data_IF_891851627473
#
_entry.id   IF_891851627473
#
_cell.length_a   1.000
_cell.length_b   1.000
_cell.length_c   1.000
_cell.angle_alpha   90.00
_cell.angle_beta   90.00
_cell.angle_gamma   90.00
#
_symmetry.space_group_name_H-M   'P 1'
#
loop_
_entity.id
_entity.type
_entity.pdbx_description
1 polymer ?
#
# COMPACT_ATOMS: atom_id res chain seq x y z
N UNK A 1 -3.43 11.90 -6.81
CA UNK A 1 -4.83 10.87 -7.28
C UNK A 1 -5.27 9.89 -6.86
N UNK A 2 -6.31 10.59 -6.17
CA UNK A 2 -7.14 9.75 -5.17
C UNK A 2 -7.74 8.50 -5.41
N UNK A 3 -7.59 7.30 -4.39
CA UNK A 3 -8.49 6.26 -4.72
C UNK A 3 -9.85 6.77 -4.46
N UNK A 4 -10.84 7.39 -4.67
CA UNK A 4 -12.58 7.29 -4.55
C UNK A 4 -12.69 6.05 -4.69
N UNK A 5 -12.94 5.14 -3.50
CA UNK A 5 -13.94 3.97 -3.58
C UNK A 5 -15.41 4.40 -4.30
N UNK A 6 -15.64 3.38 -5.43
CA UNK A 6 -16.55 3.67 -5.78
C UNK A 6 -17.64 3.12 -5.15
N UNK A 7 -18.72 3.86 -4.59
CA UNK A 7 -20.04 3.68 -3.65
C UNK A 7 -20.28 2.48 -5.03
N UNK A 8 -20.26 1.43 -4.97
CA UNK A 8 -21.34 0.65 -5.95
C UNK A 8 -22.93 0.77 -5.43
N UNK A 9 -24.06 0.35 -6.52
CA UNK A 9 -25.19 1.01 -6.48
C UNK A 9 -26.15 0.19 -5.61
N UNK A 10 -27.00 0.51 -4.67
CA UNK A 10 -27.57 -0.37 -3.56
C UNK A 10 -29.01 -0.98 -4.62
N UNK A 11 -28.76 -2.32 -4.67
CA UNK A 11 -29.91 -2.85 -5.06
C UNK A 11 -31.09 -2.77 -4.17
N UNK A 12 -32.36 -2.97 -4.81
CA UNK A 12 -33.67 -2.96 -3.87
C UNK A 12 -33.78 -4.17 -3.18
N UNK A 13 -34.34 -4.17 -2.31
CA UNK A 13 -34.94 -5.18 -1.59
C UNK A 13 -36.12 -6.19 -2.45
N UNK A 14 -35.84 -7.46 -2.31
CA UNK A 14 -37.22 -8.12 -2.91
C UNK A 14 -37.68 -9.67 -1.59
N UNK A 15 -38.43 -9.42 -1.26
CA UNK A 15 -39.46 -10.36 -0.17
C UNK A 15 -39.49 -12.07 -1.01
N UNK A 16 -38.91 -12.76 -0.04
CA UNK A 16 -39.59 -13.89 -0.16
C UNK A 16 -40.66 -14.20 -0.06
N UNK A 17 -41.07 -15.24 -0.96
CA UNK A 17 -42.42 -16.08 -0.08
C UNK A 17 -41.33 -17.70 0.09
N UNK A 18 -41.50 -18.57 1.03
CA UNK A 18 -41.66 -20.08 1.16
C UNK A 18 -42.57 -20.77 0.18
N UNK A 19 -42.38 -21.40 -0.13
CA UNK A 19 -43.55 -22.67 -0.41
C UNK A 19 -42.66 -24.45 -0.11
N UNK A 20 -43.26 -25.19 -0.16
CA UNK A 20 -42.91 -26.19 0.53
C UNK A 20 -42.65 -27.34 -0.37
N UNK A 21 -41.49 -28.07 -0.38
CA UNK A 21 -42.21 -29.87 -0.27
C UNK A 21 -42.46 -30.15 -1.76
N UNK A 22 -42.05 -31.73 -2.20
CA UNK A 22 -42.39 -32.75 -2.67
C UNK A 22 -40.70 -34.20 -2.63
N UNK A 23 -40.99 -34.99 -1.72
CA UNK A 23 -39.95 -36.41 -2.42
C UNK A 23 -40.55 -36.76 -3.92
N UNK A 24 -40.03 -37.58 -4.67
CA UNK A 24 -40.16 -38.05 -5.03
C UNK A 24 -38.84 -38.95 -6.15
N UNK A 25 -39.51 -40.59 -5.13
CA UNK A 25 -38.29 -42.03 -5.03
C UNK A 25 -38.53 -42.36 -6.74
N UNK A 26 -38.00 -42.69 -7.40
CA UNK A 26 -37.87 -43.43 -8.73
C UNK A 26 -36.64 -44.07 -9.15
N UNK A 27 -37.24 -45.64 -8.85
CA UNK A 27 -36.03 -46.39 -9.23
C UNK A 27 -36.03 -47.09 -10.82
N UNK A 28 -35.15 -47.24 -11.26
CA UNK A 28 -34.92 -47.81 -12.43
C UNK A 28 -33.28 -48.35 -12.87
N UNK A 29 -33.04 -49.74 -12.55
CA UNK A 29 -32.98 -50.97 -13.19
C UNK A 29 -32.16 -51.23 -14.20
N UNK A 30 -30.86 -51.95 -13.95
CA UNK A 30 -29.45 -52.11 -14.16
C UNK A 30 -30.44 -53.18 -15.60
N UNK A 31 -29.53 -53.34 -16.59
CA UNK A 31 -29.42 -54.13 -17.80
C UNK A 31 -28.06 -54.27 -18.25
N UNK A 32 -27.15 -55.51 -17.68
CA UNK A 32 -26.35 -55.70 -18.22
C UNK A 32 -26.83 -56.59 -19.37
N UNK A 33 -25.69 -56.20 -20.65
CA UNK A 33 -25.36 -57.27 -21.78
C UNK A 33 -23.88 -57.88 -22.35
N UNK A 34 -23.67 -58.69 -21.66
CA UNK A 34 -22.50 -59.44 -21.63
C UNK A 34 -22.08 -59.28 -23.74
N UNK A 35 -21.00 -59.09 -24.39
CA UNK A 35 -20.58 -59.19 -25.21
C UNK A 35 -18.61 -59.02 -25.16
N UNK A 36 -18.11 -60.16 -25.21
CA UNK A 36 -17.04 -60.86 -25.41
C UNK A 36 -16.00 -60.03 -25.37
N UNK A 37 -14.87 -60.06 -24.54
CA UNK A 37 -13.19 -60.21 -25.02
C UNK A 37 -12.86 -60.63 -26.10
N UNK A 38 -11.80 -59.71 -25.89
CA UNK A 38 -10.47 -59.63 -26.50
C UNK A 38 -9.98 -58.69 -27.37
N UNK A 39 -9.03 -57.77 -26.43
CA UNK A 39 -8.04 -57.02 -26.46
C UNK A 39 -7.42 -56.53 -24.89
N UNK A 40 -7.03 -57.27 -23.93
CA UNK A 40 -6.32 -57.30 -23.28
C UNK A 40 -4.73 -57.39 -23.26
N UNK A 41 -3.43 -56.37 -23.72
CA UNK A 41 -2.64 -55.67 -22.89
C UNK A 41 -1.78 -54.67 -23.18
N UNK A 42 -2.36 -53.42 -24.12
CA UNK A 42 -1.96 -52.61 -23.78
C UNK A 42 -2.87 -51.39 -22.72
N UNK A 43 -3.63 -51.41 -22.31
CA UNK A 43 -4.21 -50.84 -21.47
C UNK A 43 -3.94 -51.08 -20.23
N UNK A 44 -3.29 -51.87 -19.56
CA UNK A 44 -2.59 -51.89 -18.76
C UNK A 44 -1.36 -50.88 -17.87
N UNK A 45 -0.35 -50.89 -19.00
CA UNK A 45 0.64 -50.05 -18.98
C UNK A 45 0.45 -48.37 -18.85
N UNK A 46 -0.94 -47.83 -19.50
CA UNK A 46 -0.98 -46.72 -19.46
C UNK A 46 -1.84 -45.91 -18.35
N UNK A 47 -2.64 -47.13 -17.55
CA UNK A 47 -3.23 -47.27 -16.69
C UNK A 47 -2.18 -47.07 -14.85
N UNK A 48 -0.99 -47.41 -15.29
CA UNK A 48 0.12 -47.00 -13.73
C UNK A 48 1.08 -46.36 -14.48
N UNK A 49 0.79 -45.81 -15.23
CA UNK A 49 1.58 -44.38 -15.84
C UNK A 49 0.93 -43.10 -15.53
N UNK A 50 -0.41 -43.07 -15.06
CA UNK A 50 -1.65 -42.02 -14.95
C UNK A 50 -1.43 -41.90 -13.17
N UNK A 51 -1.53 -43.34 -12.73
CA UNK A 51 -1.71 -43.39 -11.21
C UNK A 51 -0.50 -42.87 -10.74
N UNK A 52 0.83 -42.88 -10.99
CA UNK A 52 2.05 -42.22 -10.64
C UNK A 52 2.21 -40.42 -10.93
N UNK A 53 1.22 -40.22 -11.32
CA UNK A 53 1.93 -38.72 -11.74
C UNK A 53 -0.01 -37.84 -10.77
N UNK A 54 -0.58 -39.02 -10.49
CA UNK A 54 -1.24 -37.93 -9.58
C UNK A 54 -1.25 -38.04 -8.17
N UNK A 55 -0.07 -39.09 -7.55
CA UNK A 55 0.92 -38.86 -5.78
C UNK A 55 1.72 -37.83 -5.79
N UNK A 56 2.81 -37.28 -7.16
CA UNK A 56 3.15 -36.04 -7.00
C UNK A 56 2.63 -34.19 -6.97
N UNK A 57 1.47 -34.79 -7.22
CA UNK A 57 0.80 -33.09 -6.45
C UNK A 57 0.07 -32.73 -5.20
N UNK A 58 0.29 -34.03 -4.25
CA UNK A 58 -0.85 -33.73 -2.82
C UNK A 58 1.07 -33.67 -2.11
N UNK A 59 1.71 -33.21 -2.51
CA UNK A 59 3.09 -32.71 -1.07
C UNK A 59 3.76 -31.28 -1.86
N UNK A 60 2.81 -30.44 -2.30
CA UNK A 60 3.19 -28.93 -2.57
C UNK A 60 2.44 -28.28 -1.10
N UNK A 61 3.39 -28.59 -0.21
CA UNK A 61 2.99 -28.02 1.39
C UNK A 61 2.91 -27.04 1.36
N UNK A 62 2.01 -26.29 1.28
CA UNK A 62 1.29 -24.93 2.01
C UNK A 62 1.80 -24.58 2.52
N UNK A 63 3.50 -24.08 2.62
CA UNK A 63 4.43 -23.44 3.24
C UNK A 63 3.23 -22.26 4.10
N UNK A 64 2.58 -22.50 5.40
CA UNK A 64 2.41 -21.98 5.74
C UNK A 64 2.82 -20.53 6.11
N UNK A 65 3.23 -18.97 6.00
CA UNK A 65 3.69 -18.10 5.86
C UNK A 65 3.78 -17.90 7.76
N UNK A 66 5.49 -18.43 7.95
CA UNK A 66 5.33 -18.02 9.17
C UNK A 66 5.16 -17.03 10.27
N UNK A 67 4.55 -16.87 11.05
CA UNK A 67 3.68 -16.62 11.67
C UNK A 67 4.42 -14.78 11.91
N UNK A 68 3.87 -13.97 11.95
CA UNK A 68 4.58 -12.74 12.21
C UNK A 68 5.58 -13.06 13.50
N UNK A 69 6.60 -12.14 13.20
CA UNK A 69 7.62 -12.03 14.51
C UNK A 69 7.33 -11.13 15.49
N UNK A 70 6.06 -10.79 15.71
CA UNK A 70 5.20 -10.11 17.21
C UNK A 70 4.27 -11.28 17.30
N UNK A 71 4.33 -11.61 18.68
CA UNK A 71 3.15 -12.26 19.62
C UNK A 71 1.74 -11.56 19.58
N UNK A 72 0.52 -12.08 19.17
CA UNK A 72 -0.78 -11.03 19.13
C UNK A 72 -0.88 -11.27 20.99
N UNK A 73 -0.25 -11.48 21.36
CA UNK A 73 -0.19 -10.34 23.22
C UNK A 73 0.01 -9.50 23.47
N UNK A 74 1.09 -8.74 22.10
CA UNK A 74 1.17 -7.75 22.37
C UNK A 74 0.07 -6.80 22.55
N UNK A 75 -1.03 -7.00 22.27
CA UNK A 75 -2.60 -5.91 21.94
C UNK A 75 -2.71 -5.90 23.39
N UNK A 76 -2.41 -6.81 24.66
CA UNK A 76 -2.80 -6.81 25.63
C UNK A 76 -1.71 -5.61 26.88
N UNK A 77 -1.04 -5.50 26.25
CA UNK A 77 0.46 -4.69 27.11
C UNK A 77 0.08 -3.22 26.32
N UNK A 78 -0.64 -2.64 25.72
CA UNK A 78 -0.89 -1.53 25.24
C UNK A 78 -1.78 -0.97 25.75
N UNK A 79 -2.11 0.35 25.83
CA UNK A 79 -3.27 1.61 26.26
C UNK A 79 -3.07 2.03 25.19
N UNK A 80 -4.67 2.56 24.76
CA UNK A 80 -4.72 2.92 23.63
C UNK A 80 -6.41 3.88 23.85
N UNK A 81 -5.35 5.69 23.71
CA UNK A 81 -5.89 6.62 24.10
C UNK A 81 -6.19 7.53 22.45
N UNK A 82 -7.37 7.61 22.62
CA UNK A 82 -7.80 8.47 21.70
C UNK A 82 -7.28 10.19 21.90
N UNK A 83 -7.24 10.89 20.59
CA UNK A 83 -6.40 11.96 20.53
C UNK A 83 -7.23 13.07 19.68
N UNK A 84 -7.37 14.13 20.19
CA UNK A 84 -7.45 14.81 18.87
C UNK A 84 -6.65 16.32 18.73
N UNK A 85 -6.56 16.56 17.46
CA UNK A 85 -5.15 17.99 17.65
C UNK A 85 -5.58 18.80 16.63
N UNK A 86 -4.90 20.14 16.16
CA UNK A 86 -5.19 21.11 15.36
C UNK A 86 -4.03 20.65 14.42
N UNK A 87 -4.37 20.99 12.88
CA UNK A 87 -3.73 21.20 11.77
C UNK A 87 -4.14 22.66 11.39
N UNK A 88 -3.49 23.68 11.30
CA UNK A 88 -4.28 25.14 10.83
C UNK A 88 -5.67 25.21 11.86
N UNK A 89 -7.09 25.25 10.80
CA UNK A 89 -8.02 25.16 10.91
C UNK A 89 -8.61 24.11 11.42
N UNK A 90 -8.11 22.70 11.13
CA UNK A 90 -8.84 21.62 11.13
C UNK A 90 -8.92 21.08 12.57
N UNK A 91 -9.52 20.20 12.99
CA UNK A 91 -9.23 19.17 13.94
C UNK A 91 -9.37 17.91 13.39
N UNK A 92 -7.93 16.98 13.49
CA UNK A 92 -7.91 15.92 13.80
C UNK A 92 -7.97 14.89 14.16
N UNK A 93 -8.36 13.67 14.01
CA UNK A 93 -8.49 12.97 15.46
C UNK A 93 -7.43 11.01 15.23
N UNK A 94 -7.23 10.80 16.11
CA UNK A 94 -6.01 9.68 16.02
C UNK A 94 -6.28 8.49 17.39
N UNK A 95 -5.20 7.38 17.49
CA UNK A 95 -5.31 6.85 18.35
C UNK A 95 -4.24 6.60 18.43
N UNK A 96 -3.33 6.97 19.66
CA UNK A 96 -2.17 6.91 20.65
C UNK A 96 -2.22 5.53 20.90
N UNK A 97 -0.90 4.48 20.48
CA UNK A 97 -0.93 3.13 21.20
C UNK A 97 0.03 3.32 22.02
N UNK A 98 0.78 3.05 23.38
CA UNK A 98 1.10 3.79 24.50
C UNK A 98 1.24 2.17 24.80
N UNK A 99 2.99 1.71 25.42
CA UNK A 99 3.34 0.18 25.62
C UNK A 99 2.94 0.74 27.28
N UNK A 100 2.64 -0.22 28.01
CA UNK A 100 2.41 -0.31 29.70
C UNK A 100 4.42 -0.28 30.48
N UNK A 101 4.61 0.42 29.70
CA UNK A 101 6.39 0.65 30.78
C UNK A 101 6.10 2.20 31.17
N UNK A 102 7.19 2.02 32.31
CA UNK A 102 7.71 3.31 32.85
C UNK A 102 8.32 4.57 32.03
N UNK A 103 8.44 5.68 32.17
CA UNK A 103 9.56 7.04 32.03
C UNK A 103 8.48 7.46 30.32
N UNK A 104 9.36 8.07 29.87
CA UNK A 104 8.76 8.33 28.58
C UNK A 104 9.72 7.65 27.33
N UNK A 105 9.15 7.87 26.47
CA UNK A 105 9.37 6.60 25.51
C UNK A 105 9.50 7.47 23.94
N UNK A 106 9.67 6.97 22.93
CA UNK A 106 10.02 7.53 21.41
C UNK A 106 8.54 6.95 21.25
N UNK A 107 8.10 7.93 19.99
CA UNK A 107 7.12 7.27 19.17
C UNK A 107 7.11 7.83 17.35
N UNK A 108 6.22 6.48 16.95
CA UNK A 108 6.11 7.06 16.18
C UNK A 108 4.56 7.13 15.25
N UNK A 109 4.94 8.41 14.41
CA UNK A 109 3.28 9.14 13.50
C UNK A 109 3.57 8.40 12.26
N UNK A 110 2.38 7.50 12.37
CA UNK A 110 2.09 6.98 10.73
C UNK A 110 1.59 7.49 10.20
N UNK A 111 1.97 8.38 8.83
CA UNK A 111 1.70 9.13 7.88
C UNK A 111 1.22 7.94 6.54
N UNK A 112 -0.21 8.79 6.10
CA UNK A 112 -1.19 7.66 5.28
C UNK A 112 -0.57 7.36 3.60
N UNK A 113 -0.68 5.90 3.18
CA UNK A 113 -0.50 6.08 1.73
C UNK A 113 -1.91 6.25 1.82
N UNK A 114 -1.89 6.29 0.03
CA UNK A 114 -2.66 7.09 -0.97
C UNK A 114 -4.16 6.47 -0.89
N UNK A 115 -4.28 5.36 -0.42
CA UNK A 115 -5.40 4.37 -0.41
C UNK A 115 -6.43 3.66 0.94
N UNK A 116 -4.93 4.23 2.14
CA UNK A 116 -5.38 3.62 3.32
C UNK A 116 -5.44 5.34 4.28
N UNK A 117 -6.62 5.97 4.18
CA UNK A 117 -6.99 7.17 5.16
C UNK A 117 -6.95 6.98 6.28
N UNK A 118 -7.85 5.80 6.69
CA UNK A 118 -7.94 5.93 8.36
C UNK A 118 -7.10 4.93 9.04
N UNK A 119 -7.25 5.57 10.34
CA UNK A 119 -6.43 4.81 11.30
C UNK A 119 -6.75 3.22 11.69
N UNK A 120 -7.69 3.05 11.39
CA UNK A 120 -8.33 1.69 11.83
C UNK A 120 -7.82 0.85 9.81
N UNK A 121 -6.98 1.07 9.03
CA UNK A 121 -7.02 0.23 8.27
C UNK A 121 -5.87 -0.76 8.46
N UNK A 122 -6.00 -2.01 8.27
CA UNK A 122 -5.40 -2.77 8.47
C UNK A 122 -3.51 -2.88 8.11
N UNK A 123 -3.38 -2.08 7.01
CA UNK A 123 -1.95 -1.74 6.80
C UNK A 123 -1.40 -1.82 7.92
N UNK A 124 -1.71 -0.67 8.91
CA UNK A 124 -0.92 0.20 10.02
C UNK A 124 -0.91 -0.70 11.37
N UNK A 125 -1.63 -2.22 11.30
CA UNK A 125 -1.85 -2.14 12.39
C UNK A 125 -0.38 -3.55 12.87
N UNK A 126 0.13 -4.15 11.90
CA UNK A 126 1.02 -4.02 12.08
C UNK A 126 2.65 -3.17 12.94
N UNK A 127 2.53 -2.17 12.44
CA UNK A 127 3.04 -1.00 13.51
C UNK A 127 2.90 -1.10 14.75
N UNK A 128 1.33 -0.93 15.26
CA UNK A 128 0.13 -1.12 16.54
C UNK A 128 1.09 -1.99 17.24
N UNK A 129 1.35 -3.59 16.33
CA UNK A 129 1.58 -4.99 17.04
C UNK A 129 3.15 -5.28 17.55
N UNK A 130 3.99 -4.38 16.36
CA UNK A 130 5.67 -4.57 16.76
C UNK A 130 6.22 -3.39 17.70
N UNK A 131 5.82 -2.28 17.43
CA UNK A 131 6.38 -1.24 17.84
C UNK A 131 6.45 -1.15 19.88
N UNK A 132 5.57 -1.27 20.13
CA UNK A 132 5.12 -1.14 21.15
C UNK A 132 5.71 -2.40 22.28
N UNK A 133 6.73 -3.46 22.31
CA UNK A 133 7.10 -4.55 22.52
C UNK A 133 8.15 -4.04 22.73
N UNK A 134 8.36 -2.81 21.63
CA UNK A 134 9.87 -2.47 21.51
C UNK A 134 9.98 -1.53 22.58
N UNK A 135 9.08 -1.12 23.01
CA UNK A 135 8.89 0.62 24.18
C UNK A 135 8.73 1.31 23.15
N UNK A 136 8.29 1.22 22.16
CA UNK A 136 8.04 2.88 21.16
C UNK A 136 6.38 2.98 20.88
N UNK A 137 5.79 3.98 21.61
CA UNK A 137 4.42 4.55 21.08
C UNK A 137 4.09 4.43 19.42
N UNK A 138 2.69 4.04 19.30
CA UNK A 138 2.99 4.13 17.73
C UNK A 138 1.19 5.74 17.85
N UNK A 139 1.12 6.33 16.86
CA UNK A 139 0.07 7.19 17.04
C UNK A 139 -0.38 7.02 15.28
N UNK A 140 -1.57 6.53 15.35
CA UNK A 140 -1.77 6.94 13.97
C UNK A 140 -3.42 7.40 13.64
N UNK A 141 -3.52 8.22 13.09
CA UNK A 141 -4.58 8.64 12.81
C UNK A 141 -5.19 9.13 11.63
N UNK A 142 -6.71 9.67 11.98
CA UNK A 142 -7.27 9.61 10.16
C UNK A 142 -7.16 10.89 9.18
N UNK A 143 -6.72 10.72 8.09
CA UNK A 143 -5.94 11.72 7.56
C UNK A 143 -7.59 12.82 6.82
N UNK A 144 -6.97 14.09 7.01
CA UNK A 144 -7.74 15.13 6.64
C UNK A 144 -9.23 15.12 5.36
N UNK A 145 -10.08 15.27 5.53
CA UNK A 145 -11.73 15.01 5.06
C UNK A 145 -11.77 13.09 5.05
N UNK A 146 -11.05 12.50 6.02
CA UNK A 146 -11.70 11.21 6.53
C UNK A 146 -12.04 10.53 7.80
N UNK A 147 -12.17 9.13 8.18
CA UNK A 147 -12.88 9.10 9.44
C UNK A 147 -13.31 9.90 10.27
N UNK A 148 -12.72 10.31 11.60
CA UNK A 148 -12.92 11.11 12.73
C UNK A 148 -12.62 12.82 12.06
N UNK A 149 -11.97 12.97 11.55
CA UNK A 149 -10.80 14.29 11.19
C UNK A 149 -11.79 15.48 10.07
N UNK A 150 -11.90 15.98 10.44
CA UNK A 150 -12.28 17.42 9.88
C UNK A 150 -11.40 17.99 8.59
N UNK A 151 -12.14 18.41 7.55
CA UNK A 151 -11.14 19.15 6.07
C UNK A 151 -11.75 17.94 4.74
N UNK A 152 -11.39 18.00 3.53
CA UNK A 152 -11.48 17.85 2.75
C UNK A 152 -9.99 17.33 2.07
N UNK A 153 -9.77 16.15 1.59
CA UNK A 153 -8.78 15.55 0.72
C UNK A 153 -8.66 15.98 -0.38
N UNK A 154 -9.48 16.61 -1.40
CA UNK A 154 -9.30 17.02 -2.84
C UNK A 154 -9.11 18.17 -2.79
N UNK A 155 -8.95 18.87 -1.63
CA UNK A 155 -8.36 20.46 -1.40
C UNK A 155 -6.46 20.66 -0.44
N UNK A 156 -6.51 19.10 -0.68
CA UNK A 156 -5.09 18.85 -0.11
C UNK A 156 -4.01 19.03 -1.22
N UNK A 157 -2.51 18.97 -0.55
CA UNK A 157 -1.71 19.21 -1.45
C UNK A 157 -0.40 17.91 -0.41
N UNK A 158 0.62 17.28 -1.04
CA UNK A 158 1.46 16.73 -0.13
C UNK A 158 2.41 18.05 1.19
N UNK A 159 2.38 18.95 0.58
CA UNK A 159 2.73 20.12 2.05
C UNK A 159 2.01 20.19 2.86
N UNK A 160 0.44 20.02 2.92
CA UNK A 160 -0.44 20.23 3.55
C UNK A 160 -0.73 18.74 4.40
N UNK A 161 -0.76 17.76 3.89
CA UNK A 161 -0.35 16.06 4.39
C UNK A 161 0.37 16.21 5.31
N UNK A 162 1.55 16.81 4.82
CA UNK A 162 2.75 16.63 5.93
C UNK A 162 2.81 17.56 6.57
N UNK A 163 2.03 18.83 7.09
CA UNK A 163 1.80 19.23 7.66
C UNK A 163 0.94 19.04 9.12
N UNK A 164 0.02 18.25 8.58
CA UNK A 164 -0.72 17.21 9.66
C UNK A 164 -0.02 16.65 10.74
N UNK A 165 0.85 15.92 9.76
CA UNK A 165 1.82 15.47 10.43
C UNK A 165 2.82 15.59 11.36
N UNK A 166 3.71 16.75 11.36
CA UNK A 166 3.97 17.90 12.13
C UNK A 166 3.12 18.49 13.27
N UNK A 167 1.74 18.84 13.05
CA UNK A 167 0.75 19.49 14.03
C UNK A 167 0.53 18.14 14.58
N UNK A 168 0.82 16.45 14.60
CA UNK A 168 0.74 15.39 15.22
C UNK A 168 1.96 15.48 16.31
N UNK A 169 3.21 15.55 15.38
CA UNK A 169 4.57 15.94 16.56
C UNK A 169 4.24 16.89 17.68
N UNK A 170 3.98 18.08 17.24
CA UNK A 170 3.69 18.77 18.11
C UNK A 170 2.66 18.76 19.53
N UNK A 171 1.73 17.84 19.22
CA UNK A 171 0.81 17.34 19.89
C UNK A 171 1.16 15.96 21.18
N UNK A 172 2.03 15.33 20.20
CA UNK A 172 3.18 14.72 20.85
C UNK A 172 4.02 15.08 21.58
N UNK A 173 4.58 15.77 21.66
CA UNK A 173 5.82 16.14 22.67
C UNK A 173 5.04 17.29 23.75
N UNK A 174 3.91 17.14 23.64
CA UNK A 174 3.05 17.45 25.09
C UNK A 174 2.78 16.75 25.95
N UNK A 175 2.71 15.04 25.22
CA UNK A 175 2.40 13.78 26.15
C UNK A 175 3.60 13.43 27.33
N UNK A 176 3.49 13.31 28.80
CA UNK A 176 3.93 13.47 29.56
C UNK A 176 4.66 12.02 29.11
N UNK A 177 4.32 11.30 28.49
CA UNK A 177 4.68 9.57 28.48
C UNK A 177 5.87 9.77 27.13
N UNK A 178 5.81 10.64 26.15
CA UNK A 178 6.55 10.30 24.99
C UNK A 178 7.37 11.91 25.09
N UNK A 179 8.79 11.13 24.93
CA UNK A 179 10.36 11.57 24.86
C UNK A 179 9.75 12.56 23.74
N UNK A 180 9.78 14.22 23.66
CA UNK A 180 9.95 14.67 22.49
C UNK A 180 11.07 14.88 21.20
N UNK A 181 12.28 14.39 22.35
CA UNK A 181 13.28 14.12 21.35
C UNK A 181 13.62 13.01 20.29
N UNK A 182 12.20 12.30 20.58
CA UNK A 182 12.59 11.15 19.78
C UNK A 182 11.10 10.51 19.43
N UNK A 183 10.66 11.80 18.67
CA UNK A 183 9.38 11.53 17.90
C UNK A 183 9.75 10.90 16.21
N UNK A 184 9.64 10.31 15.58
CA UNK A 184 9.34 10.45 14.07
C UNK A 184 8.15 9.70 13.06
N UNK A 185 8.93 9.85 12.00
CA UNK A 185 7.12 9.58 11.16
C UNK A 185 7.82 7.94 10.20
N UNK A 186 6.86 7.32 10.31
CA UNK A 186 6.48 6.02 9.12
C UNK A 186 5.97 6.43 8.42
N UNK A 187 6.13 6.17 7.16
CA UNK A 187 4.78 5.92 6.13
C UNK A 187 5.22 5.27 4.57
N UNK A 188 4.27 4.38 4.20
CA UNK A 188 4.26 3.38 3.03
C UNK A 188 4.08 4.47 1.78
N UNK A 189 4.60 4.21 0.72
CA UNK A 189 3.92 4.93 -0.84
C UNK A 189 3.82 6.18 -0.81
N UNK A 190 2.58 7.01 -0.99
CA UNK A 190 2.49 8.16 -0.58
C UNK A 190 3.11 9.04 0.64
N UNK A 191 2.86 7.49 1.81
CA UNK A 191 2.62 7.92 3.30
C UNK A 191 4.09 8.47 3.46
N UNK A 192 5.24 7.56 2.42
CA UNK A 192 6.72 7.55 2.32
C UNK A 192 7.40 8.77 2.16
N UNK A 193 6.54 9.32 0.96
CA UNK A 193 7.01 10.89 0.90
C UNK A 193 6.67 11.57 1.81
N UNK A 194 5.66 11.78 2.28
CA UNK A 194 4.82 12.75 3.37
C UNK A 194 6.02 12.25 4.63
N UNK A 195 6.72 11.05 4.86
CA UNK A 195 7.23 11.22 6.02
C UNK A 195 8.94 11.60 5.74
N UNK A 196 9.36 11.77 4.25
CA UNK A 196 10.54 12.57 3.65
C UNK A 196 10.19 14.14 4.00
N UNK A 197 8.90 14.68 3.61
CA UNK A 197 8.69 16.19 3.07
C UNK A 197 8.35 16.78 4.74
N UNK A 198 7.90 15.65 5.90
CA UNK A 198 7.83 16.28 7.60
C UNK A 198 8.84 16.44 7.92
N UNK A 199 9.87 15.54 7.77
CA UNK A 199 10.97 15.53 8.37
C UNK A 199 12.25 16.57 7.63
N UNK A 200 11.80 16.65 6.25
CA UNK A 200 12.60 18.05 6.14
C UNK A 200 12.46 19.83 6.39
N UNK A 201 11.04 19.34 6.87
CA UNK A 201 10.41 21.21 7.09
C UNK A 201 10.21 20.97 8.40
N UNK A 202 11.02 19.69 9.39
CA UNK A 202 10.93 20.06 10.78
C UNK A 202 12.00 19.44 11.72
N UNK A 203 13.03 20.23 11.67
CA UNK A 203 14.31 19.96 12.16
C UNK A 203 13.98 18.77 13.78
N UNK A 204 13.02 19.24 14.44
CA UNK A 204 12.52 18.71 15.51
C UNK A 204 11.99 17.02 15.66
N UNK A 205 11.60 16.84 14.43
CA UNK A 205 11.88 15.51 14.19
C UNK A 205 12.96 14.26 14.10
N UNK A 206 12.86 13.12 15.17
CA UNK A 206 14.42 12.51 15.20
C UNK A 206 14.55 11.62 14.14
N UNK A 207 13.14 11.32 13.65
CA UNK A 207 14.01 10.05 12.37
C UNK A 207 13.22 9.76 11.45
N UNK A 208 13.23 9.38 10.11
CA UNK A 208 11.78 9.21 9.17
C UNK A 208 12.29 7.39 8.57
N UNK A 209 11.11 6.95 8.07
CA UNK A 209 10.96 5.54 7.41
C UNK A 209 9.83 5.51 6.79
N UNK A 210 10.51 5.30 5.42
CA UNK A 210 10.15 5.27 3.97
C UNK A 210 10.21 3.94 3.53
N UNK A 211 8.64 3.97 3.06
CA UNK A 211 8.44 2.09 2.64
C UNK A 211 7.78 2.30 1.45
N UNK A 212 8.27 1.95 -0.24
CA UNK A 212 7.75 1.81 -0.86
C UNK A 212 7.68 3.16 -1.74
N UNK A 213 8.00 4.17 -1.19
CA UNK A 213 7.84 5.56 -1.93
C UNK A 213 9.48 5.87 -3.14
N UNK A 214 8.63 6.06 -4.12
CA UNK A 214 9.51 6.15 -5.43
C UNK A 214 10.20 7.23 -5.19
N UNK A 215 11.50 7.33 -5.83
CA UNK A 215 12.42 8.54 -5.84
C UNK A 215 12.25 9.39 -7.19
N UNK A 216 11.78 8.85 -7.94
CA UNK A 216 10.82 9.95 -9.21
C UNK A 216 9.10 10.70 -9.00
N UNK A 217 9.49 11.24 -9.97
CA UNK A 217 7.83 12.66 -9.57
C UNK A 217 6.84 11.69 -10.27
N UNK A 218 5.42 11.82 -8.89
CA UNK A 218 4.25 10.92 -8.91
C UNK A 218 3.25 10.15 -10.85
N UNK A 219 4.19 11.51 -11.85
CA UNK A 219 3.62 11.52 -13.11
C UNK A 219 4.50 10.13 -13.56
N UNK A 220 5.79 10.15 -13.21
CA UNK A 220 6.42 9.52 -13.80
C UNK A 220 6.51 7.71 -13.22
N UNK A 221 6.00 7.84 -11.57
CA UNK A 221 5.53 6.51 -11.14
C UNK A 221 4.39 5.98 -11.79
N UNK A 222 3.42 6.76 -11.68
CA UNK A 222 1.78 6.39 -12.35
C UNK A 222 1.69 6.25 -13.96
N UNK A 223 2.75 6.56 -15.00
CA UNK A 223 3.33 6.24 -15.68
C UNK A 223 3.77 4.52 -16.27
N UNK A 224 4.99 4.62 -14.89
CA UNK A 224 5.12 3.22 -14.48
C UNK A 224 4.59 1.78 -14.06
N UNK A 225 3.73 2.99 -13.00
CA UNK A 225 2.18 1.66 -12.39
C UNK A 225 1.04 1.54 -13.18
N UNK A 226 0.60 2.00 -14.59
CA UNK A 226 0.01 2.07 -15.21
C UNK A 226 0.70 0.98 -16.37
N UNK A 227 1.45 1.18 -17.12
CA UNK A 227 2.61 0.51 -17.81
C UNK A 227 2.91 -1.34 -17.58
N UNK A 228 2.70 -1.27 -16.16
CA UNK A 228 3.62 -2.32 -15.49
C UNK A 228 1.73 -3.07 -15.26
N UNK A 229 0.92 -2.91 -14.74
CA UNK A 229 -0.25 -3.11 -14.31
C UNK A 229 -0.77 -3.97 -15.59
N UNK A 230 -0.72 -3.23 -16.59
CA UNK A 230 -1.25 -3.65 -17.91
C UNK A 230 -0.60 -4.45 -18.37
N UNK A 231 0.34 -5.01 -18.45
CA UNK A 231 1.44 -6.06 -18.79
C UNK A 231 0.83 -7.15 -17.74
N UNK A 232 0.86 -6.95 -16.51
CA UNK A 232 0.31 -8.21 -15.40
C UNK A 232 -0.69 -8.71 -16.22
N UNK A 233 -1.74 -7.73 -16.38
CA UNK A 233 -2.93 -8.19 -17.35
C UNK A 233 -3.61 -8.35 -18.38
N UNK A 234 -1.73 -8.64 -19.36
CA UNK A 234 -1.76 -9.30 -20.24
C UNK A 234 -2.18 -8.43 -21.56
N UNK A 235 -2.63 -7.42 -21.38
CA UNK A 235 -2.44 -6.01 -22.62
C UNK A 235 -1.38 -6.43 -23.54
N UNK A 236 -1.47 -6.19 -24.52
CA UNK A 236 -0.51 -5.84 -25.49
C UNK A 236 0.69 -4.33 -25.53
N UNK A 237 1.42 -4.59 -25.88
CA UNK A 237 2.56 -3.53 -25.53
C UNK A 237 2.07 -2.35 -26.59
N UNK A 238 1.49 -2.56 -27.59
CA UNK A 238 0.70 -0.98 -28.28
C UNK A 238 -0.63 -0.91 -27.55
N UNK A 239 -1.43 -1.07 -26.86
CA UNK A 239 -2.22 -0.66 -25.85
C UNK A 239 -1.23 -0.47 -24.90
N UNK A 240 -0.62 -0.49 -24.07
CA UNK A 240 0.31 -0.52 -23.10
C UNK A 240 0.65 0.96 -23.37
N UNK A 241 0.87 1.38 -24.82
CA UNK A 241 1.99 2.69 -24.90
C UNK A 241 0.40 3.67 -24.97
N UNK A 242 -0.54 3.22 -26.05
CA UNK A 242 -1.75 3.81 -26.08
C UNK A 242 -2.65 4.56 -24.37
N UNK A 243 -1.88 3.81 -23.89
CA UNK A 243 -2.64 3.96 -22.51
C UNK A 243 -1.49 5.26 -21.29
N UNK A 244 -0.22 4.80 -21.74
CA UNK A 244 0.54 5.63 -20.91
C UNK A 244 0.60 7.22 -22.21
N UNK A 245 0.55 7.13 -23.52
CA UNK A 245 0.66 8.30 -23.89
C UNK A 245 -1.04 8.91 -23.69
N UNK A 246 -1.64 8.45 -23.59
CA UNK A 246 -2.96 8.93 -22.94
C UNK A 246 -2.75 9.92 -21.59
N UNK A 247 -2.24 9.13 -20.60
CA UNK A 247 -1.82 9.87 -19.25
C UNK A 247 -0.87 11.19 -19.29
N UNK A 248 0.08 10.44 -20.48
CA UNK A 248 0.96 12.03 -20.54
C UNK A 248 -0.02 13.24 -21.16
N UNK A 249 -0.79 12.86 -22.05
CA UNK A 249 -1.73 13.51 -22.56
C UNK A 249 -1.92 14.62 -21.36
N UNK A 250 -2.52 14.07 -20.70
CA UNK A 250 -3.62 14.71 -19.76
C UNK A 250 -2.60 15.21 -18.67
N UNK A 251 -1.48 14.74 -18.26
CA UNK A 251 -0.48 15.35 -17.26
C UNK A 251 0.47 16.58 -18.19
N UNK A 252 0.31 16.22 -19.38
CA UNK A 252 1.22 17.46 -20.13
C UNK A 252 0.34 18.84 -20.37
N UNK A 253 -1.27 18.39 -20.08
CA UNK A 253 -2.23 19.98 -19.66
C UNK A 253 -2.49 20.62 -18.65
N UNK A 254 -2.16 19.42 -17.69
CA UNK A 254 -1.79 20.04 -15.93
C UNK A 254 -0.83 20.79 -15.89
N UNK A 255 0.24 20.21 -16.91
CA UNK A 255 1.61 20.97 -16.65
C UNK A 255 2.01 22.52 -17.70
N UNK A 256 0.57 22.78 -18.29
CA UNK A 256 0.23 23.59 -19.18
C UNK A 256 1.23 23.39 -20.44
N UNK A 257 2.05 22.61 -21.31
CA UNK A 257 2.28 21.65 -22.29
C UNK A 257 1.48 21.49 -23.32
N UNK A 258 -0.01 21.22 -23.38
CA UNK A 258 -0.90 21.04 -23.78
C UNK A 258 -1.87 21.96 -23.94
N UNK A 259 -2.87 21.92 -24.79
CA UNK A 259 -4.25 22.74 -24.70
C UNK A 259 -4.95 21.81 -24.47
N UNK A 260 -6.05 22.26 -23.57
CA UNK A 260 -7.14 21.55 -23.29
C UNK A 260 -8.11 20.82 -24.37
N UNK A 261 -8.33 21.32 -25.70
CA UNK A 261 -9.19 20.25 -26.38
C UNK A 261 -8.42 19.39 -27.10
N UNK A 262 -6.99 19.58 -27.14
CA UNK A 262 -5.97 18.19 -27.65
C UNK A 262 -6.36 17.44 -26.38
N UNK A 263 -5.96 17.59 -25.17
CA UNK A 263 -5.41 16.53 -24.17
C UNK A 263 -7.12 16.24 -24.13
N UNK A 264 -8.15 16.58 -24.05
CA UNK A 264 -9.39 15.80 -24.02
C UNK A 264 -9.72 15.30 -25.15
N UNK A 265 -9.68 15.99 -26.52
CA UNK A 265 -9.77 14.58 -27.68
C UNK A 265 -9.20 13.52 -28.00
N UNK A 266 -7.83 13.12 -26.93
CA UNK A 266 -6.95 12.34 -26.70
C UNK A 266 -7.88 11.07 -26.04
N UNK A 267 -8.18 11.53 -24.82
CA UNK A 267 -8.77 11.36 -23.59
C UNK A 267 -10.34 10.62 -23.94
N UNK A 268 -11.05 11.24 -24.78
CA UNK A 268 -12.31 11.02 -25.25
C UNK A 268 -12.40 9.75 -25.95
N UNK A 269 -11.09 9.23 -26.71
CA UNK A 269 -10.72 8.29 -27.89
C UNK A 269 -10.09 7.14 -27.07
N UNK A 270 -9.69 7.07 -26.12
CA UNK A 270 -9.21 6.28 -24.87
C UNK A 270 -9.99 5.49 -24.02
N UNK A 271 -11.53 6.37 -23.56
CA UNK A 271 -12.20 6.01 -22.77
C UNK A 271 -13.10 5.03 -23.17
N UNK A 272 -13.37 4.59 -24.57
CA UNK A 272 -13.80 3.12 -25.01
C UNK A 272 -13.10 1.69 -25.09
N UNK A 273 -11.69 1.97 -24.33
CA UNK A 273 -11.01 0.84 -24.93
C UNK A 273 -10.89 0.35 -23.31
N UNK A 274 -10.59 -0.97 -23.75
CA UNK A 274 -10.92 -1.95 -22.39
C UNK A 274 -9.68 -1.53 -21.34
N UNK A 275 -8.59 -1.29 -21.63
CA UNK A 275 -7.26 -0.68 -20.51
C UNK A 275 -7.72 0.58 -19.90
N UNK A 276 -8.55 1.53 -20.15
CA UNK A 276 -9.28 2.81 -19.99
C UNK A 276 -9.10 2.86 -18.10
N UNK A 277 -9.98 1.62 -17.86
CA UNK A 277 -9.98 1.64 -16.39
C UNK A 277 -9.03 1.35 -15.39
N UNK A 278 -7.72 0.85 -16.67
CA UNK A 278 -6.57 1.18 -15.59
C UNK A 278 -5.56 2.29 -15.55
N UNK A 279 -6.12 3.02 -16.24
CA UNK A 279 -5.56 4.42 -16.26
C UNK A 279 -5.41 5.29 -14.83
N UNK A 280 -6.54 5.13 -14.15
CA UNK A 280 -6.61 5.80 -13.17
C UNK A 280 -6.84 7.27 -13.21
N UNK A 281 -7.54 7.39 -14.98
CA UNK A 281 -7.76 8.80 -15.02
C UNK A 281 -9.22 8.75 -14.94
N UNK A 282 -9.88 10.01 -14.65
CA UNK A 282 -11.22 10.66 -15.02
C UNK A 282 -12.02 10.66 -16.37
N UNK A 283 -13.03 10.39 -17.36
CA UNK A 283 -13.17 10.36 -18.51
C UNK A 283 -13.37 12.43 -18.87
N UNK A 284 -13.27 12.96 -17.68
CA UNK A 284 -12.82 14.28 -17.98
C UNK A 284 -11.52 15.00 -16.90
N UNK A 285 -11.06 16.11 -17.11
CA UNK A 285 -10.40 16.39 -15.97
C UNK A 285 -10.65 17.99 -15.26
N UNK A 286 -10.34 18.43 -14.34
CA UNK A 286 -10.00 19.81 -14.06
C UNK A 286 -8.98 20.83 -14.18
N UNK A 287 -9.33 21.80 -14.42
CA UNK A 287 -8.38 22.95 -14.53
C UNK A 287 -7.13 22.86 -13.61
N UNK A 288 -5.95 23.27 -14.18
CA UNK A 288 -4.67 22.77 -13.21
C UNK A 288 -4.69 23.85 -11.90
N UNK A 289 -5.13 24.79 -11.77
CA UNK A 289 -5.26 25.40 -11.10
C UNK A 289 -6.16 24.89 -10.05
N UNK A 290 -7.29 23.89 -10.41
CA UNK A 290 -8.20 23.53 -9.78
C UNK A 290 -7.86 21.53 -9.27
N UNK A 291 -6.93 21.51 -9.96
CA UNK A 291 -6.32 19.92 -9.94
C UNK A 291 -5.53 19.49 -8.95
N UNK A 292 -5.92 18.48 -8.32
CA UNK A 292 -5.12 18.00 -6.76
C UNK A 292 -4.09 17.20 -7.69
N UNK A 293 -4.34 16.41 -8.60
CA UNK A 293 -3.28 15.46 -9.29
C UNK A 293 -2.24 17.05 -9.75
N UNK A 294 -2.66 18.18 -10.26
CA UNK A 294 -1.61 19.12 -11.07
C UNK A 294 -0.58 19.66 -9.87
N UNK A 295 -1.15 19.59 -8.57
CA UNK A 295 -0.25 20.17 -7.60
C UNK A 295 0.71 19.05 -6.86
N UNK A 296 0.16 17.55 -6.91
CA UNK A 296 1.26 16.15 -6.81
C UNK A 296 2.22 16.54 -7.50
N UNK A 297 1.56 16.12 -8.74
CA UNK A 297 2.75 16.33 -10.10
C UNK A 297 4.12 17.48 -9.75
N UNK A 298 4.14 18.24 -8.80
CA UNK A 298 5.35 19.65 -8.28
C UNK A 298 6.00 18.73 -7.37
N UNK A 299 5.22 18.01 -6.41
CA UNK A 299 6.32 16.90 -5.94
C UNK A 299 7.58 16.48 -6.45
N UNK A 300 8.99 16.91 -6.04
CA UNK A 300 10.28 15.80 -6.59
C UNK A 300 10.75 15.56 -4.94
N UNK A 301 10.62 14.25 -5.37
CA UNK A 301 10.94 13.69 -3.61
C UNK A 301 13.03 13.95 -3.54
N UNK A 302 13.21 13.80 -4.77
CA UNK A 302 14.82 14.02 -4.66
C UNK A 302 15.18 15.17 -4.34
N UNK A 303 14.85 16.61 -4.48
CA UNK A 303 14.70 17.46 -4.03
C UNK A 303 14.19 18.03 -2.00
N UNK A 304 13.14 17.14 -1.90
CA UNK A 304 12.93 17.14 -0.68
C UNK A 304 13.87 16.21 0.08
N UNK A 305 14.60 15.18 -0.16
CA UNK A 305 15.52 14.36 0.35
C UNK A 305 16.90 15.00 0.83
N UNK A 306 17.37 16.33 -0.55
CA UNK A 306 18.31 16.59 -0.06
C UNK A 306 18.21 17.83 0.66
N UNK A 307 16.96 17.79 1.33
CA UNK A 307 17.10 19.02 2.52
C UNK A 307 16.92 17.92 3.96
N UNK A 308 16.59 16.66 3.89
CA UNK A 308 16.73 15.84 5.05
C UNK A 308 18.17 16.03 6.15
N UNK A 309 17.89 15.69 7.18
CA UNK A 309 19.52 15.90 7.79
C UNK A 309 19.17 14.67 9.37
N UNK A 310 18.09 14.27 9.44
CA UNK A 310 18.18 13.02 10.49
C UNK A 310 18.24 11.51 9.49
N UNK A 311 18.53 11.16 10.40
CA UNK A 311 18.82 9.51 10.00
C UNK A 311 17.21 8.89 9.34
N UNK A 312 17.58 8.92 8.45
CA UNK A 312 16.22 8.16 7.48
C UNK A 312 16.50 6.50 6.79
N UNK A 313 15.45 5.78 7.36
CA UNK A 313 15.35 4.44 6.37
C UNK A 313 14.60 4.53 5.07
N UNK A 314 15.04 4.35 4.34
CA UNK A 314 14.17 3.79 2.78
C UNK A 314 14.17 2.31 2.81
N UNK A 315 13.37 1.71 2.56
CA UNK A 315 12.61 0.30 2.32
C UNK A 315 12.06 0.38 0.83
N UNK A 316 12.45 -0.88 -0.10
CA UNK A 316 11.30 -1.37 -0.95
C UNK A 316 11.63 -2.55 -0.87
N UNK A 317 10.54 -2.99 -1.53
CA UNK A 317 10.32 -4.40 -1.95
C UNK A 317 10.55 -5.15 -3.49
N UNK A 318 11.16 -5.78 -4.20
CA UNK A 318 11.84 -5.89 -5.30
C UNK A 318 11.30 -6.06 -6.00
N UNK A 319 9.41 -6.73 -5.43
CA UNK A 319 8.88 -7.20 -6.40
C UNK A 319 7.09 -6.30 -6.62
N UNK A 320 7.67 -4.85 -6.42
CA UNK A 320 6.99 -3.82 -6.23
C UNK A 320 6.36 -3.43 -7.60
N UNK A 321 4.97 -3.65 -7.73
CA UNK A 321 4.26 -3.69 -9.28
C UNK A 321 4.09 -1.93 -9.31
N UNK A 322 4.19 -1.29 -8.66
CA UNK A 322 3.57 0.08 -8.52
C UNK A 322 4.54 0.93 -7.97
N UNK A 323 5.99 0.52 -8.21
CA UNK A 323 6.70 1.90 -8.00
C UNK A 323 8.52 1.37 -8.84
N UNK A 324 8.37 2.49 -9.47
CA UNK A 324 10.07 1.73 -10.33
C UNK A 324 11.18 2.01 -9.78
N UNK A 325 11.04 0.65 -8.72
CA UNK A 325 12.46 0.40 -7.65
C UNK A 325 13.65 0.25 -8.28
N UNK A 326 14.35 0.24 -9.71
CA UNK A 326 15.53 0.10 -9.84
C UNK A 326 15.54 1.85 -10.42
N UNK A 327 14.46 2.94 -10.69
CA UNK A 327 14.82 3.62 -10.93
C UNK A 327 15.27 4.57 -9.72
N UNK A 328 14.28 4.45 -8.85
CA UNK A 328 14.41 5.37 -7.23
C UNK A 328 15.75 4.57 -6.54
N UNK A 329 16.38 3.35 -7.04
CA UNK A 329 17.50 3.03 -6.91
C UNK A 329 18.68 3.39 -6.83
N UNK A 330 18.66 4.07 -8.35
CA UNK A 330 19.70 4.50 -9.23
C UNK A 330 19.67 6.00 -8.84
N UNK A 331 18.52 6.88 -9.06
CA UNK A 331 18.95 8.39 -8.52
C UNK A 331 19.62 8.33 -6.60
N UNK A 332 18.76 7.27 -5.81
CA UNK A 332 19.15 7.84 -4.47
C UNK A 332 21.22 7.20 -4.56
N UNK A 333 21.31 6.47 -5.45
CA UNK A 333 23.29 5.95 -5.56
C UNK A 333 23.68 7.30 -5.99
N UNK A 334 23.20 7.48 -7.29
CA UNK A 334 23.71 8.43 -7.66
C UNK A 334 23.82 10.08 -6.55
N UNK A 335 22.69 9.87 -5.20
CA UNK A 335 23.40 10.81 -4.54
C UNK A 335 24.02 10.22 -3.12
N UNK A 336 24.33 9.33 -2.98
CA UNK A 336 24.53 8.73 -1.56
C UNK A 336 25.38 9.34 -0.78
N UNK A 337 26.52 10.34 -1.59
CA UNK A 337 27.51 10.76 -1.21
C UNK A 337 26.90 12.11 -0.37
N UNK A 338 26.01 12.52 -0.55
CA UNK A 338 25.48 13.83 0.35
C UNK A 338 24.55 13.30 1.35
N UNK A 339 24.11 12.05 1.45
CA UNK A 339 22.71 11.62 2.42
C UNK A 339 23.78 10.43 3.07
N UNK A 340 24.35 10.95 3.87
CA UNK A 340 25.12 10.06 4.93
C UNK A 340 24.63 9.22 5.95
N UNK A 341 23.30 10.32 6.33
CA UNK A 341 22.03 9.87 7.07
C UNK A 341 20.86 9.02 6.63
N UNK A 342 20.89 8.47 5.19
CA UNK A 342 20.24 7.63 4.83
C UNK A 342 20.45 5.94 4.70
N UNK A 343 19.71 5.25 5.16
CA UNK A 343 20.00 3.60 5.03
C UNK A 343 19.35 3.28 4.14
N UNK A 344 19.16 2.70 2.79
CA UNK A 344 18.21 2.04 1.63
C UNK A 344 18.63 0.62 1.92
N UNK A 345 17.25 0.13 1.84
CA UNK A 345 17.08 -1.66 1.62
C UNK A 345 16.33 -2.00 0.83
N UNK A 346 16.69 -2.78 -0.11
CA UNK A 346 15.31 -3.80 -1.08
C UNK A 346 15.26 -5.34 -0.26
N UNK A 347 13.74 -5.28 0.12
CA UNK A 347 13.54 -6.73 0.83
C UNK A 347 13.08 -7.70 -0.45
N UNK A 348 13.71 -8.66 -1.03
CA UNK A 348 13.78 -9.65 -1.78
C UNK A 348 12.32 -9.99 -1.71
N UNK A 349 11.45 -10.44 -3.32
CA UNK A 349 10.53 -10.94 -3.43
C UNK A 349 9.27 -9.82 -2.19
N UNK A 350 9.51 -9.08 -1.54
CA UNK A 350 8.44 -8.33 -1.76
C UNK A 350 7.71 -7.39 -2.42
N UNK A 351 6.16 -7.06 -1.96
CA UNK A 351 5.64 -6.35 -2.77
C UNK A 351 5.72 -4.98 -2.30
N UNK A 352 4.68 -4.13 -2.86
CA UNK A 352 4.56 -2.86 -2.50
C UNK A 352 4.12 -2.75 -0.85
N UNK A 353 3.47 -3.33 -0.66
CA UNK A 353 3.05 -3.84 1.05
C UNK A 353 3.82 -4.32 1.78
N UNK A 354 4.83 -4.94 1.44
CA UNK A 354 6.05 -5.91 2.01
C UNK A 354 5.29 -7.48 2.46
N UNK A 355 4.79 -8.02 1.71
CA UNK A 355 3.97 -9.29 1.63
C UNK A 355 5.26 -10.12 0.64
N UNK A 356 5.15 -11.24 0.43
CA UNK A 356 6.06 -12.12 -0.07
C UNK A 356 5.59 -13.24 -0.86
N UNK A 357 4.26 -13.00 -0.34
CA UNK A 357 3.43 -14.45 -1.18
C UNK A 357 2.26 -14.41 -2.04
N UNK A 358 2.25 -12.84 -2.68
CA UNK A 358 1.18 -12.81 -3.52
C UNK A 358 1.43 -12.52 -4.95
N UNK A 359 0.46 -12.94 -5.24
CA UNK A 359 0.55 -12.98 -7.46
C UNK A 359 0.96 -11.89 -7.61
N UNK A 360 1.87 -11.62 -8.60
CA UNK A 360 1.42 -10.32 -9.37
C UNK A 360 0.23 -9.56 -9.45
N UNK A 361 -0.81 -10.88 -10.00
CA UNK A 361 -1.94 -10.37 -10.65
C UNK A 361 -2.69 -10.00 -9.50
N UNK A 362 -2.98 -10.70 -8.27
CA UNK A 362 -3.29 -10.39 -7.00
C UNK A 362 -2.92 -9.58 -6.36
N UNK A 363 -1.35 -8.69 -6.83
CA UNK A 363 -1.02 -7.28 -6.14
C UNK A 363 -1.63 -6.16 -7.12
N UNK A 364 -2.34 -6.06 -7.76
CA UNK A 364 -3.09 -5.66 -9.13
C UNK A 364 -4.67 -5.03 -9.13
N UNK A 365 -4.88 -6.33 -8.11
CA UNK A 365 -6.25 -6.68 -7.86
C UNK A 365 -6.83 -5.56 -6.64
N UNK A 366 -7.70 -4.41 -7.20
CA UNK A 366 -8.17 -3.32 -6.42
C UNK A 366 -9.11 -4.23 -5.01
N UNK A 367 -9.35 -5.39 -4.99
CA UNK A 367 -10.15 -6.00 -3.67
C UNK A 367 -8.90 -6.62 -3.04
N UNK A 368 -8.38 -7.06 -3.18
CA UNK A 368 -7.14 -7.66 -2.80
C UNK A 368 -5.90 -6.97 -2.25
N UNK A 369 -5.25 -5.79 -3.32
CA UNK A 369 -4.55 -5.01 -2.47
C UNK A 369 -4.92 -3.61 -1.12
N UNK A 370 -6.20 -3.43 -1.43
CA UNK A 370 -6.74 -2.90 -0.09
C UNK A 370 -6.45 -3.69 1.06
N UNK A 371 -6.54 -5.10 1.22
CA UNK A 371 -6.45 -5.65 2.69
C UNK A 371 -4.75 -6.20 2.49
N UNK A 372 -4.18 -5.88 2.03
CA UNK A 372 -2.65 -6.18 1.91
C UNK A 372 -2.14 -5.40 3.36
N UNK A 373 -0.97 -6.65 4.12
CA UNK A 373 -0.19 -5.94 5.23
C UNK A 373 1.28 -6.31 5.18
N UNK A 374 2.18 -6.41 5.67
CA UNK A 374 3.14 -5.99 5.55
C UNK A 374 3.33 -7.80 6.19
N UNK A 375 3.93 -8.24 5.53
CA UNK A 375 4.45 -10.27 6.26
C UNK A 375 5.79 -10.55 6.00
N UNK A 376 6.42 -9.62 5.58
CA UNK A 376 8.35 -10.47 5.21
C UNK A 376 8.34 -10.01 6.90
N UNK A 377 9.20 -11.31 7.08
CA UNK A 377 10.06 -11.52 8.88
C UNK A 377 11.72 -10.07 8.14
N UNK A 378 11.75 -10.53 7.26
CA UNK A 378 13.12 -8.99 6.69
C UNK A 378 12.90 -8.15 6.83
N UNK A 379 11.43 -7.39 6.40
CA UNK A 379 11.08 -6.35 6.65
C UNK A 379 11.09 -6.07 7.86
N UNK A 380 10.39 -6.83 8.91
CA UNK A 380 10.14 -6.83 10.52
C UNK A 380 11.52 -6.64 10.98
N UNK A 381 12.23 -7.91 10.81
CA UNK A 381 14.12 -7.94 11.07
C UNK A 381 15.09 -6.59 10.87
N UNK A 382 14.49 -6.10 9.30
CA UNK A 382 15.09 -4.86 9.21
C UNK A 382 14.99 -3.77 10.35
N UNK A 383 13.08 -3.21 9.94
CA UNK A 383 13.00 -2.58 11.03
C UNK A 383 13.03 -2.51 12.94
N UNK A 384 12.71 -3.38 13.10
CA UNK A 384 13.78 -3.52 14.18
C UNK A 384 15.35 -3.20 14.85
N UNK A 385 16.01 -3.87 13.81
CA UNK A 385 17.19 -3.57 14.35
C UNK A 385 17.97 -2.14 13.80
N UNK A 386 17.11 -1.54 12.85
CA UNK A 386 17.47 -0.27 12.41
C UNK A 386 16.89 0.60 13.71
N UNK A 387 15.67 0.29 14.33
CA UNK A 387 14.97 1.54 15.44
C UNK A 387 16.35 1.09 16.93
N UNK A 388 16.42 -0.62 16.85
CA UNK A 388 17.53 -0.28 17.67
C UNK A 388 19.06 0.31 17.99
N UNK A 389 19.27 -0.21 16.54
CA UNK A 389 21.04 1.03 15.89
C UNK A 389 20.52 2.63 16.19
N UNK A 390 19.32 3.19 16.02
CA UNK A 390 18.90 4.22 16.49
C UNK A 390 18.52 4.30 17.50
N UNK A 391 18.78 3.63 18.56
CA UNK A 391 18.76 3.61 20.23
C UNK A 391 17.27 4.00 20.77
N UNK A 392 16.15 3.64 19.63
CA UNK A 392 14.72 4.39 19.87
C UNK A 392 14.01 2.55 20.26
N UNK A 393 14.89 1.55 20.17
CA UNK A 393 13.97 0.53 20.69
C UNK A 393 14.43 0.14 21.94
N UNK A 394 14.24 -0.09 22.96
CA UNK A 394 14.63 -1.15 23.73
C UNK A 394 15.35 -2.52 23.35
N UNK A 395 16.82 -2.48 23.94
CA UNK A 395 16.94 -3.78 24.02
C UNK A 395 16.12 -4.69 25.39
N UNK A 396 15.99 -6.01 24.95
CA UNK A 396 15.58 -7.03 25.67
C UNK A 396 16.60 -7.47 26.43
#
# INVERSE_FOLDING_TARGET
MLFCGAKGPRAPGSRSPHAAMKRGVLRSVVHIDSCAMKRSAFALIWALAICAQSETRANEAVVTAAPPPWDAQSRSVVDARQRTFQSGALTLSGTLYVPKIEGRIPAVIVLHAASSPTRDNPLYWHLVEMLPPLGIAVFVFDRRGSGESGGNLEDSDYAMLADDGISALRMLQRDHRIDPRRIGFWGLSQGGWLSLLAISRNAQAAFAISISAPMVTPDVQMNFAVANILRIKGFSQAEVDQAVATRTAVDDFQRGRRDRASAQSILDAATTKPWFVHTYLEKTFKDPDRSGWAREMRHDPMATLHAVRQPTLIIYGSADPWVPVQASLERLRASSARHPNVEVAVIAGADHAMATSVSPADQVDAALSARQAPQSAAYFGLLGAWLEKQRLARVR
#
